data_IF_996805704140
#
_entry.id   IF_996805704140
#
_cell.length_a   1.000
_cell.length_b   1.000
_cell.length_c   1.000
_cell.angle_alpha   90.00
_cell.angle_beta   90.00
_cell.angle_gamma   90.00
#
_symmetry.space_group_name_H-M   'P 1'
#
loop_
_entity.id
_entity.type
_entity.pdbx_description
1 polymer ?
#
# COMPACT_ATOMS: atom_id res chain seq x y z
N UNK A 1 11.43 35.74 -63.22
CA UNK A 1 10.12 35.96 -61.79
C UNK A 1 10.48 34.50 -61.44
N UNK A 2 11.54 34.69 -60.49
CA UNK A 2 11.18 33.16 -59.35
C UNK A 2 9.90 33.83 -58.40
N UNK A 3 9.39 32.49 -58.17
CA UNK A 3 8.55 32.72 -57.34
C UNK A 3 8.81 31.62 -56.00
N UNK A 4 9.07 32.54 -54.72
CA UNK A 4 9.49 31.76 -53.76
C UNK A 4 8.19 31.78 -53.15
N UNK A 5 8.10 30.02 -52.79
CA UNK A 5 6.94 29.32 -51.85
C UNK A 5 7.65 29.27 -50.78
N UNK A 6 7.15 30.15 -49.76
CA UNK A 6 7.39 30.06 -48.20
C UNK A 6 6.06 28.87 -48.14
N UNK A 7 6.43 27.79 -47.71
CA UNK A 7 6.01 26.69 -47.17
C UNK A 7 6.01 27.18 -45.52
N UNK A 8 4.46 27.16 -44.95
CA UNK A 8 4.65 27.20 -43.55
C UNK A 8 4.63 26.24 -42.97
N UNK A 9 5.50 25.24 -42.36
CA UNK A 9 5.05 24.15 -41.33
C UNK A 9 4.56 24.86 -40.15
N UNK A 10 3.41 24.93 -39.79
CA UNK A 10 2.70 24.69 -38.96
C UNK A 10 3.02 23.27 -37.93
N UNK A 11 4.23 23.66 -37.32
CA UNK A 11 4.06 22.63 -36.11
C UNK A 11 2.89 22.87 -35.33
N UNK A 12 2.03 21.96 -35.34
CA UNK A 12 0.72 21.46 -34.19
C UNK A 12 1.58 21.03 -33.52
N UNK A 13 2.38 21.64 -32.47
CA UNK A 13 2.45 20.90 -31.15
C UNK A 13 1.68 20.00 -30.78
N UNK A 14 1.77 18.35 -30.99
CA UNK A 14 1.38 18.14 -29.78
C UNK A 14 1.11 18.39 -28.59
N UNK A 15 0.05 18.62 -27.99
CA UNK A 15 0.04 19.26 -26.32
C UNK A 15 -0.02 17.94 -25.85
N UNK A 16 1.12 17.84 -25.67
CA UNK A 16 1.36 16.48 -24.62
C UNK A 16 0.75 16.87 -23.32
N UNK A 17 0.02 15.54 -22.92
CA UNK A 17 -0.61 15.59 -21.85
C UNK A 17 0.28 16.03 -20.73
N UNK A 18 0.34 16.90 -19.90
CA UNK A 18 1.06 17.54 -18.69
C UNK A 18 1.87 16.42 -18.14
N UNK A 19 3.30 16.06 -18.00
CA UNK A 19 3.61 14.81 -17.03
C UNK A 19 3.08 15.32 -15.62
N UNK A 20 2.83 13.83 -14.72
CA UNK A 20 2.28 14.11 -13.81
C UNK A 20 3.74 14.08 -12.30
N UNK A 21 3.26 15.70 -12.07
CA UNK A 21 4.49 15.76 -10.95
C UNK A 21 4.00 15.25 -9.29
N UNK A 22 4.15 14.47 -8.84
CA UNK A 22 3.41 14.11 -7.73
C UNK A 22 4.00 14.69 -6.23
N UNK A 23 3.46 15.12 -5.22
CA UNK A 23 3.73 15.18 -4.03
C UNK A 23 3.15 14.49 -3.01
N UNK A 24 3.73 13.55 -2.40
CA UNK A 24 3.34 12.63 -1.59
C UNK A 24 2.98 13.54 0.14
N UNK A 25 1.87 13.68 0.52
CA UNK A 25 1.16 13.51 2.16
C UNK A 25 1.49 12.51 2.89
N UNK A 26 2.93 12.23 3.75
CA UNK A 26 2.25 11.02 4.48
C UNK A 26 2.39 11.27 6.21
N UNK A 27 1.23 10.81 6.27
CA UNK A 27 0.13 11.04 7.04
C UNK A 27 0.91 11.02 8.58
N UNK A 28 1.89 9.72 8.77
CA UNK A 28 2.95 9.81 10.18
C UNK A 28 3.74 11.06 9.99
N UNK A 29 4.69 10.51 9.22
CA UNK A 29 6.30 12.10 9.04
C UNK A 29 5.32 13.21 9.02
N UNK A 30 4.30 13.76 9.32
CA UNK A 30 3.72 15.25 9.10
C UNK A 30 2.21 15.10 9.53
N UNK A 31 1.91 14.21 11.09
CA UNK A 31 1.01 14.26 11.58
C UNK A 31 0.21 15.23 12.18
N UNK A 32 1.62 15.97 13.25
CA UNK A 32 1.56 17.06 13.86
C UNK A 32 1.22 18.20 12.49
N UNK A 33 2.16 18.34 11.59
CA UNK A 33 1.85 19.65 10.41
C UNK A 33 0.90 19.85 9.96
N UNK A 34 -0.39 18.53 9.66
CA UNK A 34 -0.99 18.33 9.07
C UNK A 34 -2.74 18.03 10.14
N UNK A 35 -2.26 18.80 11.26
CA UNK A 35 -3.00 19.10 12.45
C UNK A 35 -4.08 20.37 12.03
N UNK A 36 -4.01 21.51 11.28
CA UNK A 36 -4.44 22.01 10.93
C UNK A 36 -5.25 22.40 9.33
N UNK A 37 -6.59 22.48 9.29
CA UNK A 37 -6.91 22.98 7.70
C UNK A 37 -5.98 24.52 7.42
N UNK A 38 -5.56 24.94 8.12
CA UNK A 38 -4.45 26.47 7.28
C UNK A 38 -3.23 26.00 7.19
N UNK A 39 -2.76 24.89 8.14
CA UNK A 39 -1.39 24.03 7.09
C UNK A 39 -1.50 23.02 5.87
N UNK A 40 -2.57 22.30 5.81
CA UNK A 40 -3.10 22.17 4.78
C UNK A 40 -2.89 22.87 3.48
N UNK A 41 -3.74 23.92 4.12
CA UNK A 41 -4.05 24.94 2.59
C UNK A 41 -2.56 25.71 2.45
N UNK A 42 -1.75 26.03 3.59
CA UNK A 42 -0.28 26.84 3.21
C UNK A 42 -0.02 25.81 2.07
N UNK A 43 0.26 24.06 2.26
CA UNK A 43 1.62 23.46 1.96
C UNK A 43 0.52 22.66 0.61
N UNK A 44 -0.33 23.18 0.06
CA UNK A 44 -0.96 22.72 -0.98
C UNK A 44 -1.19 23.58 -1.96
N UNK A 45 -0.95 24.96 -1.57
CA UNK A 45 -0.34 26.26 -2.26
C UNK A 45 1.12 25.94 -2.61
N UNK A 46 1.91 26.10 -1.61
CA UNK A 46 3.32 25.88 -1.98
C UNK A 46 3.55 24.50 -2.98
N UNK A 47 2.74 23.70 -2.68
CA UNK A 47 3.26 22.56 -3.83
C UNK A 47 2.82 23.16 -5.14
N UNK A 48 1.42 23.72 -5.45
CA UNK A 48 1.22 24.13 -6.47
C UNK A 48 2.14 25.29 -7.17
N UNK A 49 3.02 26.26 -6.74
CA UNK A 49 3.36 27.18 -6.63
C UNK A 49 4.90 26.46 -7.32
N UNK A 50 5.14 25.77 -6.69
CA UNK A 50 6.44 25.38 -7.32
C UNK A 50 6.32 23.91 -8.53
N UNK A 51 5.30 24.05 -9.09
CA UNK A 51 4.65 23.14 -10.03
C UNK A 51 4.27 21.87 -10.15
N UNK A 52 4.14 21.61 -9.23
CA UNK A 52 3.34 20.17 -8.81
C UNK A 52 1.43 20.04 -9.32
N UNK A 53 1.31 19.01 -9.74
CA UNK A 53 0.27 19.15 -10.59
C UNK A 53 -1.35 17.78 -9.88
N UNK A 54 -0.39 17.30 -8.67
CA UNK A 54 -0.84 16.33 -8.25
C UNK A 54 -0.63 15.69 -7.13
N UNK A 55 -1.53 15.59 -6.23
CA UNK A 55 -0.81 15.21 -4.94
C UNK A 55 -1.45 13.62 -4.20
N UNK A 56 -0.70 13.26 -3.08
CA UNK A 56 -0.95 11.86 -3.04
C UNK A 56 -1.32 12.47 -1.76
N UNK A 57 -2.85 11.74 -1.18
CA UNK A 57 -2.57 11.67 0.33
C UNK A 57 -2.73 10.49 1.05
N UNK A 58 -1.89 10.21 2.15
CA UNK A 58 -2.06 9.13 2.59
C UNK A 58 -2.90 9.30 3.84
N UNK A 59 -4.27 8.45 3.78
CA UNK A 59 -5.14 8.24 5.22
C UNK A 59 -5.34 7.09 5.63
N UNK A 60 -4.93 6.07 5.51
CA UNK A 60 -4.53 4.78 6.56
C UNK A 60 -2.84 4.76 6.25
N UNK A 61 -2.33 4.97 7.38
CA UNK A 61 -0.99 4.75 7.76
C UNK A 61 -0.69 3.63 8.19
N UNK A 62 0.34 2.72 8.23
CA UNK A 62 0.64 1.25 9.02
C UNK A 62 -0.17 1.03 10.45
N UNK A 63 -0.82 1.73 10.87
CA UNK A 63 -1.63 1.75 12.65
C UNK A 63 -3.20 0.95 11.88
N UNK A 64 -3.63 1.37 10.76
CA UNK A 64 -4.89 0.79 10.46
C UNK A 64 -6.02 1.41 10.36
N UNK A 65 -5.35 2.41 11.68
CA UNK A 65 -6.74 3.52 11.64
C UNK A 65 -6.44 4.23 10.41
N UNK A 66 -7.74 5.65 10.81
CA UNK A 66 -7.67 6.35 9.81
C UNK A 66 -7.98 7.56 9.55
N UNK A 67 -7.43 8.53 8.77
CA UNK A 67 -7.56 10.01 8.52
C UNK A 67 -9.18 10.74 7.73
N UNK A 68 -9.81 9.85 7.47
CA UNK A 68 -11.19 10.24 7.05
C UNK A 68 -12.41 9.50 7.66
N UNK A 69 -13.44 10.42 7.48
CA UNK A 69 -14.90 9.50 8.29
C UNK A 69 -15.16 8.19 7.93
N UNK A 70 -14.46 7.23 8.21
CA UNK A 70 -14.74 5.92 7.76
C UNK A 70 -16.32 5.47 9.06
N UNK A 71 -16.72 4.65 8.33
CA UNK A 71 -18.24 3.63 9.39
C UNK A 71 -17.39 2.23 9.53
N UNK A 72 -16.17 1.81 9.38
CA UNK A 72 -15.37 0.93 9.10
C UNK A 72 -14.04 0.54 10.11
N UNK A 73 -13.46 1.94 10.03
CA UNK A 73 -11.94 2.12 10.85
C UNK A 73 -12.25 2.98 11.67
N UNK A 74 -12.07 3.16 13.22
CA UNK A 74 -11.49 4.20 13.88
C UNK A 74 -10.59 5.26 13.35
N UNK A 75 -10.92 6.57 13.76
CA UNK A 75 -10.02 7.71 13.36
C UNK A 75 -9.03 7.97 13.92
N UNK A 76 -8.05 8.07 13.29
CA UNK A 76 -6.46 7.99 13.67
C UNK A 76 -6.07 9.16 14.51
N UNK A 77 -5.74 9.09 16.25
CA UNK A 77 -6.19 9.98 16.94
C UNK A 77 -4.23 10.29 17.54
N UNK A 78 -3.92 9.15 17.55
CA UNK A 78 -2.61 9.25 18.17
C UNK A 78 -1.65 8.31 17.29
N UNK A 79 -0.35 9.12 17.14
CA UNK A 79 1.20 8.68 16.50
C UNK A 79 2.37 9.14 17.11
N UNK A 80 3.52 7.81 17.47
CA UNK A 80 4.59 7.63 18.32
C UNK A 80 4.07 9.08 19.63
N UNK A 81 3.36 8.40 20.56
CA UNK A 81 2.57 9.33 21.63
C UNK A 81 2.16 10.80 21.25
N UNK A 82 1.61 11.37 20.02
CA UNK A 82 1.42 13.05 19.73
C UNK A 82 0.09 12.37 19.25
N UNK A 83 -1.21 12.83 20.32
CA UNK A 83 -2.49 13.24 20.29
C UNK A 83 -3.53 14.34 19.60
N UNK A 84 -3.64 14.10 18.48
CA UNK A 84 -4.55 14.98 17.29
C UNK A 84 -6.13 14.79 17.67
N UNK A 85 -7.24 15.74 17.88
CA UNK A 85 -8.55 15.15 17.64
C UNK A 85 -8.55 16.34 16.39
N UNK A 86 -9.34 15.28 15.19
CA UNK A 86 -9.72 16.43 14.17
C UNK A 86 -11.30 16.49 14.38
N UNK A 87 -12.31 17.29 14.13
CA UNK A 87 -13.69 17.43 14.42
C UNK A 87 -14.23 17.40 12.92
N UNK A 88 -13.70 17.31 11.99
CA UNK A 88 -13.47 17.41 10.19
C UNK A 88 -12.98 16.37 9.74
N UNK A 89 -13.38 16.25 8.65
CA UNK A 89 -13.07 15.40 7.46
C UNK A 89 -11.73 15.47 6.94
N UNK A 90 -10.66 14.91 7.57
CA UNK A 90 -9.19 15.27 6.79
C UNK A 90 -9.27 14.58 5.21
N UNK A 91 -9.75 14.25 5.12
CA UNK A 91 -9.30 13.63 3.47
C UNK A 91 -10.59 14.71 2.42
N UNK A 92 -11.66 14.80 2.72
CA UNK A 92 -12.85 15.79 2.06
C UNK A 92 -12.16 17.14 2.38
N UNK A 93 -11.40 17.42 3.27
CA UNK A 93 -10.63 19.03 3.29
C UNK A 93 -9.56 18.77 2.05
N UNK A 94 -8.62 18.13 2.06
CA UNK A 94 -7.88 17.80 1.24
C UNK A 94 -8.48 17.29 -0.13
N UNK A 95 -9.50 17.24 -0.58
CA UNK A 95 -9.85 16.98 -2.32
C UNK A 95 -10.37 18.55 -2.31
N UNK A 96 -11.56 19.05 -1.67
CA UNK A 96 -11.76 21.20 -1.60
C UNK A 96 -10.27 21.66 -1.60
N UNK A 97 -9.73 21.63 -1.23
CA UNK A 97 -8.33 22.50 -1.35
C UNK A 97 -7.48 22.11 -2.65
N UNK A 98 -7.56 20.99 -2.82
CA UNK A 98 -6.55 20.70 -3.78
C UNK A 98 -7.46 20.92 -5.18
N UNK A 99 -8.61 20.53 -5.63
CA UNK A 99 -9.81 21.32 -6.48
C UNK A 99 -9.80 22.56 -6.75
N UNK A 100 -9.50 23.43 -5.36
CA UNK A 100 -10.01 24.93 -5.53
C UNK A 100 -8.21 25.41 -6.34
N UNK A 101 -7.53 24.56 -6.32
CA UNK A 101 -6.35 24.55 -6.92
C UNK A 101 -5.50 23.87 -7.84
N UNK A 102 -6.61 23.02 -8.59
CA UNK A 102 -6.27 22.76 -9.40
C UNK A 102 -5.45 21.55 -9.83
N UNK A 103 -5.57 20.66 -8.43
CA UNK A 103 -4.38 19.73 -8.48
C UNK A 103 -5.32 18.36 -8.17
N UNK A 104 -5.31 17.15 -8.76
CA UNK A 104 -5.81 16.50 -9.32
C UNK A 104 -4.94 15.53 -7.39
N UNK A 105 -5.78 14.67 -6.99
CA UNK A 105 -5.79 14.16 -6.19
C UNK A 105 -5.85 12.39 -6.24
N UNK A 106 -4.82 11.63 -5.75
CA UNK A 106 -4.45 10.59 -5.34
C UNK A 106 -4.80 10.22 -3.91
N UNK A 107 -5.76 9.28 -3.79
CA UNK A 107 -5.44 8.78 -1.90
C UNK A 107 -4.61 7.44 -1.84
N UNK A 108 -3.99 7.55 -0.52
CA UNK A 108 -3.37 6.32 -0.73
C UNK A 108 -3.66 5.93 0.79
N UNK A 109 -3.30 4.47 0.68
CA UNK A 109 -3.54 3.70 2.08
C UNK A 109 -2.85 2.25 2.31
N UNK A 110 -2.07 2.57 3.33
CA UNK A 110 -1.34 0.68 3.30
C UNK A 110 -2.05 0.03 3.66
N UNK A 111 -1.82 -0.85 2.70
CA UNK A 111 -3.07 -1.97 2.46
C UNK A 111 -2.86 -2.86 3.46
N UNK A 112 -1.99 -3.63 3.76
CA UNK A 112 -1.94 -5.10 5.08
C UNK A 112 -1.54 -4.59 6.17
N UNK A 113 -0.66 -3.62 6.25
CA UNK A 113 -0.50 -3.41 7.62
C UNK A 113 -1.38 -2.57 8.52
N UNK A 114 -1.33 -2.93 10.07
CA UNK A 114 -2.38 -2.44 10.35
C UNK A 114 -1.92 -2.52 12.16
N UNK A 115 -1.12 -2.19 12.27
CA UNK A 115 -0.27 -1.97 14.14
C UNK A 115 0.99 -1.62 13.23
N UNK A 116 1.84 -0.90 14.68
CA UNK A 116 2.81 -0.72 14.87
C UNK A 116 3.94 -1.85 15.70
N UNK A 117 4.39 -2.62 15.08
CA UNK A 117 5.25 -2.96 15.93
C UNK A 117 6.17 -2.82 17.27
N UNK A 118 6.89 -1.44 16.93
CA UNK A 118 7.82 -0.65 17.73
C UNK A 118 7.10 -0.64 19.26
N UNK A 119 5.66 0.22 18.66
CA UNK A 119 4.96 0.49 20.19
C UNK A 119 3.93 -0.11 20.50
N UNK A 120 3.76 -1.15 19.47
CA UNK A 120 2.14 -1.96 20.18
C UNK A 120 0.92 -1.41 19.87
N UNK A 121 1.11 -0.35 19.04
CA UNK A 121 -0.06 0.67 18.51
C UNK A 121 -0.88 -0.02 17.26
N UNK A 122 -2.32 0.73 17.12
CA UNK A 122 -2.89 0.14 16.02
C UNK A 122 -3.90 -1.16 16.41
N UNK A 123 -4.28 -1.85 14.92
CA UNK A 123 -5.72 -2.45 15.49
C UNK A 123 -5.68 -3.85 15.66
N UNK A 124 -4.14 -4.46 14.90
CA UNK A 124 -3.91 -5.65 15.25
C UNK A 124 -3.46 -5.84 16.97
N UNK A 125 -3.28 -4.75 17.56
CA UNK A 125 -3.06 -5.24 19.03
C UNK A 125 -3.97 -4.60 19.74
N UNK A 126 -5.61 -4.05 19.32
CA UNK A 126 -5.92 -3.33 20.05
C UNK A 126 -7.42 -4.66 20.07
N UNK A 127 -7.78 -4.99 18.34
CA UNK A 127 -8.76 -6.19 18.70
C UNK A 127 -8.84 -7.15 18.26
N UNK A 128 -8.70 -8.05 19.30
CA UNK A 128 -8.28 -9.64 19.24
C UNK A 128 -9.40 -10.44 17.88
N UNK A 129 -9.89 -9.63 17.03
CA UNK A 129 -10.32 -10.12 15.54
C UNK A 129 -9.54 -10.26 14.82
N UNK A 130 -8.07 -9.81 14.98
CA UNK A 130 -6.76 -9.88 14.17
C UNK A 130 -6.01 -11.01 14.68
N UNK A 131 -6.26 -11.89 15.64
CA UNK A 131 -5.57 -12.64 16.58
C UNK A 131 -5.54 -13.90 15.52
N UNK A 132 -4.32 -13.89 14.83
CA UNK A 132 -4.00 -15.40 14.18
C UNK A 132 -4.25 -15.13 12.48
N UNK A 133 -4.38 -13.73 12.45
CA UNK A 133 -4.72 -13.13 10.76
C UNK A 133 -3.32 -12.33 10.73
N UNK A 134 -2.36 -12.52 10.91
CA UNK A 134 -1.06 -11.70 11.22
C UNK A 134 -0.01 -12.34 10.26
N UNK A 135 0.81 -11.84 9.64
CA UNK A 135 2.18 -12.97 9.27
C UNK A 135 2.85 -13.30 9.83
N UNK A 136 3.18 -14.71 9.42
CA UNK A 136 4.43 -15.63 10.84
C UNK A 136 5.39 -14.93 9.90
N UNK A 137 6.60 -14.76 10.06
CA UNK A 137 8.02 -14.99 9.95
C UNK A 137 8.99 -16.31 10.32
N UNK A 138 9.63 -16.59 9.21
CA UNK A 138 10.71 -17.77 9.82
C UNK A 138 11.83 -17.24 9.99
N UNK A 139 12.09 -17.32 11.13
CA UNK A 139 13.63 -16.51 11.77
C UNK A 139 14.70 -17.69 11.48
N UNK A 140 16.02 -17.09 11.71
CA UNK A 140 16.95 -17.85 11.57
C UNK A 140 17.41 -18.86 12.67
N UNK A 141 16.90 -19.07 13.99
CA UNK A 141 16.80 -20.07 14.72
C UNK A 141 15.39 -21.06 14.84
N UNK A 142 15.22 -21.01 13.39
CA UNK A 142 13.84 -22.03 12.77
C UNK A 142 12.57 -21.65 13.65
N UNK A 143 12.59 -20.72 14.83
CA UNK A 143 11.03 -20.43 14.61
C UNK A 143 10.54 -19.42 14.20
N UNK A 144 8.96 -19.83 14.27
CA UNK A 144 7.87 -18.95 13.79
C UNK A 144 7.37 -17.47 14.38
N UNK A 145 7.49 -16.18 14.33
CA UNK A 145 7.33 -15.59 14.79
C UNK A 145 5.88 -14.66 14.50
N UNK A 146 5.41 -14.24 15.44
CA UNK A 146 4.15 -13.46 14.86
C UNK A 146 4.76 -12.03 14.75
N UNK A 147 4.31 -11.48 13.40
CA UNK A 147 5.29 -9.88 12.80
C UNK A 147 5.03 -8.87 14.28
N UNK A 148 4.03 -8.92 14.83
CA UNK A 148 3.40 -8.02 15.90
C UNK A 148 4.61 -7.74 16.80
N UNK A 149 5.35 -8.99 17.11
CA UNK A 149 6.18 -9.57 18.10
C UNK A 149 7.88 -8.80 17.50
N UNK A 150 8.11 -8.82 16.09
CA UNK A 150 9.00 -8.11 15.51
C UNK A 150 9.22 -6.77 15.30
N UNK A 151 10.12 -5.80 16.93
CA UNK A 151 10.05 -4.59 17.05
C UNK A 151 10.74 -3.75 15.84
N UNK A 152 11.31 -4.24 15.06
CA UNK A 152 12.33 -4.12 13.65
C UNK A 152 11.12 -3.95 12.21
N UNK A 153 10.32 -4.38 12.80
CA UNK A 153 9.36 -4.37 11.01
C UNK A 153 8.81 -3.07 11.28
N UNK A 154 8.42 -2.37 10.15
CA UNK A 154 7.72 -1.15 9.45
C UNK A 154 6.33 -1.42 10.31
N UNK A 155 6.10 -2.17 10.38
CA UNK A 155 4.69 -2.78 10.25
C UNK A 155 4.01 -4.00 10.82
N UNK A 156 2.97 -4.19 11.58
CA UNK A 156 2.20 -5.33 11.45
C UNK A 156 1.60 -5.55 10.14
N UNK A 157 1.71 -6.87 9.64
CA UNK A 157 1.20 -7.20 7.93
C UNK A 157 -0.08 -8.09 8.55
N UNK A 158 -0.94 -7.73 8.18
CA UNK A 158 -2.22 -8.92 8.04
C UNK A 158 -1.72 -9.78 6.71
N UNK A 159 -2.39 -11.29 6.54
CA UNK A 159 -1.74 -12.26 5.62
C UNK A 159 -2.61 -11.50 4.59
N UNK A 160 -2.41 -11.65 3.57
CA UNK A 160 -2.56 -11.24 1.99
C UNK A 160 -3.20 -12.75 1.48
N UNK A 161 -3.16 -13.60 1.67
CA UNK A 161 -3.54 -15.06 1.23
C UNK A 161 -4.97 -15.11 2.17
N UNK A 162 -5.52 -14.79 2.74
CA UNK A 162 -6.35 -14.85 4.06
C UNK A 162 -7.62 -14.07 3.29
N UNK A 163 -8.73 -14.78 2.97
CA UNK A 163 -10.06 -14.51 2.08
C UNK A 163 -10.78 -13.12 3.01
N UNK A 164 -10.84 -13.29 4.63
CA UNK A 164 -11.34 -12.53 5.86
C UNK A 164 -10.48 -11.05 5.24
N UNK A 165 -9.07 -11.06 5.18
CA UNK A 165 -7.69 -9.97 5.28
C UNK A 165 -8.39 -9.47 3.82
N UNK A 166 -8.37 -10.01 2.71
CA UNK A 166 -8.66 -9.35 1.57
C UNK A 166 -10.10 -9.06 1.82
N UNK A 167 -10.87 -9.19 2.15
CA UNK A 167 -12.48 -8.75 2.11
C UNK A 167 -12.62 -7.39 2.81
N UNK A 168 -11.67 -7.42 3.95
CA UNK A 168 -11.36 -6.49 4.92
C UNK A 168 -10.60 -5.20 4.20
N UNK A 169 -9.60 -5.09 3.22
CA UNK A 169 -9.37 -4.43 2.19
C UNK A 169 -9.65 -3.80 1.74
N UNK A 170 -10.52 -5.07 0.75
CA UNK A 170 -11.62 -4.30 -0.34
C UNK A 170 -12.56 -3.36 0.44
N UNK A 171 -12.87 -3.70 1.51
CA UNK A 171 -13.98 -2.68 2.30
C UNK A 171 -13.48 -1.47 2.25
N UNK A 172 -12.65 -1.02 2.42
CA UNK A 172 -11.70 0.23 2.55
C UNK A 172 -11.70 1.11 1.54
N UNK A 173 -11.36 0.41 0.50
CA UNK A 173 -11.14 0.50 -1.06
C UNK A 173 -12.70 1.16 -1.31
N UNK A 174 -13.69 0.49 -1.39
CA UNK A 174 -14.87 0.40 -1.47
C UNK A 174 -15.60 2.02 -0.99
N UNK A 175 -14.78 1.65 0.48
CA UNK A 175 -15.75 3.17 1.26
C UNK A 175 -15.33 4.10 0.72
N UNK A 176 -13.76 4.11 0.68
CA UNK A 176 -13.21 5.72 -0.18
C UNK A 176 -13.56 5.92 -1.51
N UNK A 177 -13.56 4.94 -2.65
CA UNK A 177 -13.93 5.23 -3.81
C UNK A 177 -15.59 5.64 -4.33
N UNK A 178 -16.18 5.13 -3.28
CA UNK A 178 -18.23 5.41 -3.26
C UNK A 178 -18.55 6.78 -2.21
N UNK A 179 -17.48 7.58 -1.88
CA UNK A 179 -17.78 8.33 -0.87
C UNK A 179 -16.86 9.76 -0.94
N UNK A 180 -16.07 9.64 -1.72
CA UNK A 180 -14.95 10.85 -1.90
C UNK A 180 -14.43 10.63 -3.64
N UNK A 181 -14.59 12.14 -3.98
CA UNK A 181 -14.19 12.65 -5.73
C UNK A 181 -12.55 12.36 -5.67
N UNK A 182 -12.41 11.47 -5.72
CA UNK A 182 -10.44 11.04 -6.03
C UNK A 182 -10.22 10.96 -7.35
N UNK A 183 -8.88 11.17 -7.88
CA UNK A 183 -8.48 11.05 -9.18
C UNK A 183 -7.93 9.64 -9.48
N UNK A 184 -7.27 9.00 -8.31
CA UNK A 184 -6.91 7.78 -8.48
C UNK A 184 -6.75 6.97 -6.75
N UNK A 185 -6.49 6.10 -6.96
CA UNK A 185 -6.13 5.08 -5.68
C UNK A 185 -4.83 4.51 -5.73
N UNK A 186 -4.11 5.14 -4.86
CA UNK A 186 -2.69 4.49 -4.48
C UNK A 186 -2.74 3.48 -3.70
N UNK A 187 -1.98 2.07 -4.57
CA UNK A 187 -1.93 0.78 -3.05
C UNK A 187 -0.15 1.01 -2.24
N UNK A 188 -0.47 1.84 -1.53
CA UNK A 188 0.58 1.59 -0.03
C UNK A 188 0.72 0.09 0.27
N UNK A 189 2.15 -0.07 0.74
CA UNK A 189 2.39 -1.49 1.38
C UNK A 189 1.49 -2.70 1.03
N UNK A 190 0.79 -2.43 -0.68
CA UNK A 190 0.12 -4.15 -0.97
C UNK A 190 1.49 -4.83 -1.50
N UNK A 191 2.17 -5.80 -0.19
CA UNK A 191 2.98 -6.46 -0.96
C UNK A 191 3.22 -7.28 0.73
N UNK A 192 4.19 -8.10 0.76
CA UNK A 192 4.62 -9.14 2.05
C UNK A 192 5.77 -8.20 2.78
N UNK A 193 6.08 -8.30 3.80
CA UNK A 193 6.80 -7.13 4.69
C UNK A 193 8.57 -7.87 4.51
N UNK A 194 8.62 -8.57 3.68
CA UNK A 194 9.89 -9.20 3.92
C UNK A 194 9.96 -10.34 3.09
N UNK A 195 11.23 -11.00 2.74
CA UNK A 195 11.39 -12.72 2.40
C UNK A 195 11.25 -13.65 3.17
N UNK A 196 11.19 -13.27 4.68
CA UNK A 196 11.05 -14.03 6.01
C UNK A 196 9.52 -14.27 6.52
N UNK A 197 8.89 -14.02 5.20
CA UNK A 197 7.08 -14.03 5.54
C UNK A 197 6.24 -14.13 3.99
N UNK A 198 4.82 -15.11 4.40
CA UNK A 198 4.62 -15.69 5.69
C UNK A 198 4.67 -16.85 5.88
N UNK A 199 4.85 -17.47 6.71
CA UNK A 199 5.16 -19.01 6.87
C UNK A 199 3.66 -19.57 7.50
N UNK A 200 2.95 -18.61 7.80
CA UNK A 200 1.48 -19.30 8.54
C UNK A 200 0.77 -20.74 7.80
N UNK A 201 0.33 -21.44 8.49
CA UNK A 201 -0.51 -22.79 8.43
C UNK A 201 -1.30 -22.25 6.83
N UNK A 202 -2.00 -20.93 6.26
CA UNK A 202 -3.21 -20.63 6.02
C UNK A 202 -2.22 -20.42 4.66
N UNK A 203 -0.68 -20.12 4.64
CA UNK A 203 -0.13 -19.81 3.37
C UNK A 203 0.71 -21.02 3.14
N UNK A 204 0.92 -21.90 3.82
CA UNK A 204 1.14 -23.69 3.57
C UNK A 204 -0.13 -24.10 2.64
N UNK A 205 -1.13 -23.90 3.35
CA UNK A 205 -2.23 -24.52 3.12
C UNK A 205 -2.87 -24.00 1.45
N UNK A 206 -2.29 -22.85 1.64
CA UNK A 206 -2.81 -22.17 0.01
C UNK A 206 -1.53 -22.31 -1.24
N UNK A 207 -0.33 -22.44 -0.89
CA UNK A 207 0.74 -23.00 -1.68
C UNK A 207 0.79 -24.26 -1.96
N UNK A 208 0.29 -25.15 -1.14
CA UNK A 208 -0.20 -26.43 -1.37
C UNK A 208 -1.10 -26.59 -2.68
N UNK A 209 -2.09 -25.93 -2.54
CA UNK A 209 -3.02 -25.29 -3.31
C UNK A 209 -2.55 -25.15 -4.83
N UNK A 210 -1.83 -23.94 -5.11
CA UNK A 210 -0.76 -23.58 -6.12
C UNK A 210 -0.17 -24.13 -6.37
N UNK A 211 0.25 -25.41 -6.07
CA UNK A 211 1.31 -26.59 -6.88
C UNK A 211 0.43 -27.44 -6.99
N UNK A 212 -0.82 -27.87 -6.52
CA UNK A 212 -1.51 -28.88 -6.74
C UNK A 212 -1.00 -30.27 -6.34
N UNK A 213 -0.43 -30.17 -5.36
CA UNK A 213 0.26 -31.23 -4.61
C UNK A 213 0.88 -30.70 -3.10
N UNK A 214 0.75 -31.71 -2.15
CA UNK A 214 1.49 -31.79 -0.71
C UNK A 214 2.74 -31.42 -0.73
N UNK A 215 3.32 -30.48 0.69
CA UNK A 215 4.54 -29.87 0.75
C UNK A 215 4.66 -30.50 2.17
N UNK A 216 5.49 -31.49 2.27
CA UNK A 216 5.20 -32.34 3.81
C UNK A 216 6.55 -31.37 4.43
N UNK A 217 7.62 -31.09 4.07
CA UNK A 217 8.50 -30.54 5.44
C UNK A 217 8.63 -28.75 5.05
N UNK A 218 7.24 -28.23 5.29
CA UNK A 218 6.96 -26.62 5.21
C UNK A 218 7.95 -26.63 6.42
N UNK A 219 8.76 -25.07 6.70
CA UNK A 219 8.97 -24.32 5.68
C UNK A 219 10.08 -24.65 5.10
N UNK A 220 10.85 -25.81 5.08
CA UNK A 220 12.25 -26.27 4.74
C UNK A 220 12.05 -26.62 3.06
N UNK A 221 11.10 -27.02 3.04
CA UNK A 221 11.08 -27.67 1.41
C UNK A 221 11.00 -26.16 0.75
N UNK A 222 11.00 -24.78 0.97
CA UNK A 222 11.36 -23.43 0.52
C UNK A 222 12.17 -22.90 1.04
N UNK A 223 13.17 -23.32 2.00
CA UNK A 223 14.65 -22.65 2.05
C UNK A 223 14.76 -23.24 3.92
N UNK A 224 16.20 -23.21 4.44
CA UNK A 224 16.57 -23.14 5.60
C UNK A 224 17.41 -22.22 5.67
N UNK A 225 17.91 -21.90 7.33
CA UNK A 225 18.71 -20.87 7.43
C UNK A 225 19.83 -21.36 7.80
N UNK A 226 21.12 -21.05 6.95
CA UNK A 226 22.54 -21.14 7.14
C UNK A 226 23.11 -20.57 8.26
N UNK A 227 24.26 -20.62 9.02
CA UNK A 227 24.86 -20.41 10.19
C UNK A 227 24.86 -18.28 9.99
N UNK A 228 25.49 -18.64 8.78
CA UNK A 228 25.89 -16.70 8.64
C UNK A 228 24.23 -16.05 8.15
N UNK A 229 23.04 -17.05 8.88
CA UNK A 229 22.02 -16.15 8.55
C UNK A 229 21.37 -15.98 6.75
N UNK A 230 22.15 -16.70 6.00
CA UNK A 230 21.70 -16.62 4.28
C UNK A 230 20.74 -17.53 4.57
N UNK A 231 19.86 -18.17 3.25
CA UNK A 231 19.14 -18.86 3.09
C UNK A 231 19.89 -19.66 2.19
N UNK A 232 19.45 -21.33 2.34
CA UNK A 232 19.97 -22.52 2.03
C UNK A 232 18.23 -22.67 1.15
N UNK A 233 18.47 -22.65 -0.82
CA UNK A 233 17.07 -22.67 -1.21
C UNK A 233 16.81 -24.35 -1.08
N UNK A 234 15.71 -24.70 -0.87
CA UNK A 234 14.34 -25.82 -0.73
C UNK A 234 13.94 -25.81 -1.94
N UNK A 235 13.45 -27.28 -2.53
CA UNK A 235 13.20 -27.70 -3.48
C UNK A 235 12.16 -26.46 -4.34
N UNK A 236 11.39 -26.15 -3.31
CA UNK A 236 10.18 -25.34 -3.85
C UNK A 236 10.27 -23.54 -3.80
N UNK A 237 11.89 -23.16 -3.80
CA UNK A 237 12.16 -21.89 -3.49
C UNK A 237 11.77 -20.99 -4.78
N UNK A 238 11.55 -21.70 -5.85
CA UNK A 238 11.40 -20.51 -6.79
C UNK A 238 9.68 -20.82 -6.76
N UNK A 239 9.15 -21.83 -6.47
CA UNK A 239 7.91 -21.92 -6.68
C UNK A 239 6.99 -21.06 -5.40
N UNK A 240 7.75 -21.17 -4.43
CA UNK A 240 7.31 -19.72 -3.44
C UNK A 240 7.28 -18.78 -3.92
N UNK A 241 8.34 -17.97 -4.48
CA UNK A 241 8.09 -16.98 -4.88
C UNK A 241 7.73 -16.38 -5.77
N UNK A 242 7.07 -17.07 -6.95
CA UNK A 242 6.22 -16.71 -7.78
C UNK A 242 4.74 -17.17 -7.18
N UNK A 243 4.43 -17.84 -6.13
CA UNK A 243 3.13 -17.99 -5.43
C UNK A 243 2.85 -16.75 -4.80
N UNK A 244 3.81 -16.47 -4.19
CA UNK A 244 3.86 -14.69 -3.40
C UNK A 244 2.88 -14.21 -4.08
N UNK A 245 4.29 -13.84 -5.41
CA UNK A 245 3.71 -13.09 -6.32
C UNK A 245 2.52 -13.02 -6.78
N UNK A 246 1.65 -14.10 -6.96
CA UNK A 246 0.66 -14.60 -7.58
C UNK A 246 -0.54 -13.80 -6.92
N UNK A 247 -0.38 -13.96 -5.40
CA UNK A 247 -1.33 -13.82 -4.23
C UNK A 247 -1.27 -12.34 -4.03
N UNK A 248 -0.02 -11.35 -4.32
CA UNK A 248 -0.64 -9.74 -4.58
C UNK A 248 -0.92 -9.21 -6.07
N UNK A 249 -0.43 -10.00 -7.07
CA UNK A 249 -0.97 -9.81 -8.33
C UNK A 249 -2.15 -10.10 -8.36
N UNK A 250 -3.14 -11.36 -7.60
CA UNK A 250 -4.29 -11.68 -7.80
C UNK A 250 -5.29 -10.10 -7.18
N UNK A 251 -4.46 -9.82 -5.83
CA UNK A 251 -5.28 -9.13 -4.77
C UNK A 251 -5.19 -7.77 -5.47
N UNK A 252 -4.34 -7.35 -6.66
CA UNK A 252 -4.13 -6.05 -7.07
C UNK A 252 -5.04 -5.79 -7.89
N UNK A 253 -5.62 -6.96 -9.03
CA UNK A 253 -6.50 -7.12 -9.31
C UNK A 253 -8.10 -7.26 -9.58
N UNK A 254 -8.40 -7.84 -8.10
CA UNK A 254 -9.65 -7.52 -7.11
C UNK A 254 -9.57 -6.34 -6.68
N UNK A 255 -8.93 -5.43 -6.63
CA UNK A 255 -8.90 -3.87 -6.22
C UNK A 255 -9.24 -3.42 -7.06
N UNK A 256 -8.53 -3.62 -8.58
CA UNK A 256 -9.09 -2.89 -10.04
C UNK A 256 -10.49 -3.38 -10.30
N UNK A 257 -11.03 -4.52 -9.93
CA UNK A 257 -12.23 -4.69 -10.33
C UNK A 257 -13.41 -4.09 -9.29
N UNK A 258 -12.69 -3.92 -8.18
CA UNK A 258 -13.68 -3.03 -7.39
C UNK A 258 -13.91 -1.94 -7.53
N UNK A 259 -12.49 -1.15 -8.00
CA UNK A 259 -12.80 0.28 -8.02
C UNK A 259 -13.55 0.64 -9.12
N UNK A 260 -13.46 0.21 -10.12
CA UNK A 260 -14.12 0.36 -11.78
C UNK A 260 -15.63 -0.31 -11.70
N UNK A 261 -15.79 -1.16 -10.92
CA UNK A 261 -17.52 -1.54 -10.46
C UNK A 261 -17.87 -0.42 -9.72
N UNK A 262 -17.40 0.78 -9.30
CA UNK A 262 -18.19 1.93 -8.14
C UNK A 262 -17.89 2.82 -9.30
N UNK A 263 -16.39 3.34 -9.73
CA UNK A 263 -15.84 4.70 -10.58
C UNK A 263 -14.95 4.14 -11.50
N UNK A 264 -15.22 3.42 -13.00
CA UNK A 264 -14.41 3.53 -13.79
C UNK A 264 -13.57 4.75 -14.00
N UNK A 265 -13.81 5.73 -13.87
CA UNK A 265 -12.62 7.27 -14.00
C UNK A 265 -11.39 7.33 -12.73
N UNK A 266 -11.73 6.69 -11.95
CA UNK A 266 -10.79 6.83 -10.58
C UNK A 266 -9.67 5.60 -11.30
N UNK A 267 -8.40 6.32 -11.38
CA UNK A 267 -6.93 5.10 -11.86
C UNK A 267 -6.99 4.42 -10.41
N UNK A 268 -6.05 3.23 -10.78
CA UNK A 268 -5.63 2.35 -9.86
C UNK A 268 -4.16 2.71 -10.04
N UNK A 269 -3.08 3.55 -8.64
CA UNK A 269 -2.08 3.24 -8.59
C UNK A 269 -1.17 2.21 -7.55
N UNK A 270 -0.01 2.23 -8.01
CA UNK A 270 0.79 1.48 -6.66
C UNK A 270 2.14 1.51 -6.65
N UNK A 271 2.52 1.32 -5.66
CA UNK A 271 3.85 1.82 -4.78
C UNK A 271 4.73 0.86 -4.27
N UNK A 272 5.39 0.85 -5.19
CA UNK A 272 6.44 -0.91 -5.45
C UNK A 272 7.87 0.00 -4.97
N UNK A 273 8.53 -0.98 -4.52
CA UNK A 273 9.97 -1.21 -4.54
C UNK A 273 11.18 -0.87 -6.00
N UNK A 274 11.66 0.12 -6.15
CA UNK A 274 12.84 0.31 -7.17
C UNK A 274 13.69 -0.27 -7.65
N UNK A 275 13.85 -1.32 -6.65
CA UNK A 275 15.21 -2.47 -6.70
C UNK A 275 14.92 -3.89 -6.61
N UNK A 276 15.66 -4.53 -7.17
CA UNK A 276 15.06 -6.07 -7.47
C UNK A 276 15.31 -7.12 -6.42
N UNK A 277 16.00 -7.24 -5.31
CA UNK A 277 15.90 -7.36 -3.90
C UNK A 277 14.58 -7.25 -3.34
N UNK A 278 13.94 -6.24 -3.27
CA UNK A 278 13.10 -5.91 -2.56
C UNK A 278 12.02 -6.26 -3.36
N UNK A 279 11.68 -6.12 -4.64
CA UNK A 279 10.55 -6.69 -5.28
C UNK A 279 10.34 -8.25 -5.75
N UNK A 280 11.40 -8.90 -5.31
CA UNK A 280 11.25 -10.23 -5.23
C UNK A 280 11.45 -10.74 -3.76
N UNK A 281 11.73 -10.19 -2.96
CA UNK A 281 11.57 -10.66 -1.22
C UNK A 281 10.06 -9.89 -0.99
N UNK A 282 9.25 -8.94 -1.72
CA UNK A 282 8.20 -8.98 -1.20
C UNK A 282 7.15 -9.13 -2.20
N UNK A 283 6.97 -10.01 -2.61
CA UNK A 283 5.83 -10.38 -3.54
C UNK A 283 5.62 -9.65 -4.78
N UNK A 284 6.40 -8.43 -5.23
CA UNK A 284 6.37 -7.64 -6.03
C UNK A 284 6.71 -7.76 -7.61
N UNK A 285 6.52 -9.18 -8.00
CA UNK A 285 7.65 -9.45 -8.81
C UNK A 285 6.65 -9.34 -10.20
N UNK A 286 6.56 -8.41 -10.98
CA UNK A 286 5.70 -8.41 -12.63
C UNK A 286 6.17 -8.02 -13.29
N UNK A 287 8.07 -7.88 -13.27
CA UNK A 287 9.43 -7.49 -14.09
C UNK A 287 9.52 -9.53 -14.66
N UNK A 288 8.68 -10.48 -14.69
CA UNK A 288 9.46 -11.64 -15.15
C UNK A 288 9.18 -11.80 -16.58
#
# INVERSE_FOLDING_TARGET
>A
FFLLLFATCSFAGNRGKEQPKYLWFDAEANFERFASKDSISYYLEKAKSVGFNQVVVDVKPIYGEVLYKSKILPPLTTVNGKVIHRDWDYLQYFINEARRLGLKVTVSTAMFPSGHPATNEGLVYEESRWDGKTCLEYTPDGKMLDIREDKKKVGAFLNPVRKDVRKFALSIVREIVKNYDVDAYALDYCRYPGDDSDFSADSHKAFEHYLGKKVRNFPDNIFTWNADGTKNPGVYYKEWWAFRANVITSFVKEVRKEIHSINNKVELEYWAASWIHGIYGQGQNWAS
#
